data_IF_955622728960
#
_entry.id   IF_955622728960
#
_cell.length_a   1.000
_cell.length_b   1.000
_cell.length_c   1.000
_cell.angle_alpha   90.00
_cell.angle_beta   90.00
_cell.angle_gamma   90.00
#
_symmetry.space_group_name_H-M   'P 1'
#
loop_
_entity.id
_entity.type
_entity.pdbx_description
1 polymer ?
#
# COMPACT_ATOMS: atom_id res chain seq x y z
N UNK A 1 37.22 8.26 -19.05
CA UNK A 1 36.19 8.42 -18.75
C UNK A 1 35.70 9.79 -17.56
N UNK A 2 35.19 10.59 -17.80
CA UNK A 2 34.60 11.72 -17.02
C UNK A 2 33.72 11.12 -16.17
N UNK A 3 34.05 10.45 -14.94
CA UNK A 3 33.05 10.73 -13.49
C UNK A 3 32.28 12.19 -12.77
N UNK A 4 31.20 12.28 -13.15
CA UNK A 4 30.56 12.93 -12.89
C UNK A 4 30.71 13.54 -11.40
N UNK A 5 30.58 14.67 -11.35
CA UNK A 5 30.77 15.46 -9.74
C UNK A 5 30.34 15.06 -8.52
N UNK A 6 31.23 14.39 -8.00
CA UNK A 6 31.09 13.87 -6.59
C UNK A 6 30.27 14.28 -5.48
N UNK A 7 29.89 14.18 -5.04
CA UNK A 7 29.14 14.90 -3.98
C UNK A 7 30.17 14.96 -2.66
N UNK A 8 29.52 15.51 -1.76
CA UNK A 8 30.86 15.69 -0.62
C UNK A 8 31.12 14.22 0.40
N UNK A 9 30.51 13.42 0.13
CA UNK A 9 30.38 11.56 0.42
C UNK A 9 31.19 11.06 -0.22
N UNK A 10 31.67 11.52 -1.52
CA UNK A 10 32.53 11.12 -2.48
C UNK A 10 31.80 9.91 -2.94
N UNK A 11 30.39 9.96 -3.16
CA UNK A 11 29.49 9.12 -4.24
C UNK A 11 28.88 10.29 -5.96
N UNK A 12 28.74 9.33 -6.54
CA UNK A 12 28.49 9.97 -7.65
C UNK A 12 27.39 10.32 -7.88
N UNK A 13 26.87 11.77 -7.56
CA UNK A 13 25.76 12.83 -7.38
C UNK A 13 25.35 13.03 -8.79
N UNK A 14 25.95 13.09 -9.69
CA UNK A 14 25.47 14.15 -10.92
C UNK A 14 24.86 13.64 -11.65
N UNK A 15 23.74 14.60 -12.08
CA UNK A 15 23.32 14.01 -13.25
C UNK A 15 23.07 13.23 -14.40
N UNK A 16 23.20 11.91 -14.92
CA UNK A 16 23.17 11.24 -16.39
C UNK A 16 22.70 11.59 -16.87
N UNK A 17 23.30 11.11 -18.16
CA UNK A 17 22.17 11.62 -19.56
C UNK A 17 21.59 10.76 -19.77
N UNK A 18 20.74 10.78 -20.63
CA UNK A 18 19.66 9.98 -20.72
C UNK A 18 19.30 8.63 -21.30
N UNK A 19 20.49 8.45 -21.96
CA UNK A 19 21.34 6.75 -22.18
C UNK A 19 21.82 6.17 -20.96
N UNK A 20 22.11 6.47 -19.95
CA UNK A 20 22.10 5.65 -18.73
C UNK A 20 21.11 5.58 -17.64
N UNK A 21 20.40 6.25 -18.19
CA UNK A 21 18.99 5.84 -16.93
C UNK A 21 18.29 4.93 -17.58
N UNK A 22 18.42 4.79 -18.91
CA UNK A 22 17.95 3.63 -19.57
C UNK A 22 18.35 2.12 -19.62
N UNK A 23 19.75 2.03 -18.51
CA UNK A 23 20.51 1.59 -18.50
C UNK A 23 20.12 1.17 -17.40
N UNK A 24 20.19 1.60 -16.37
CA UNK A 24 19.30 1.98 -14.67
C UNK A 24 18.16 1.18 -14.68
N UNK A 25 17.39 1.33 -15.36
CA UNK A 25 16.19 0.66 -15.36
C UNK A 25 16.05 -0.66 -15.59
N UNK A 26 14.61 -1.55 -14.98
CA UNK A 26 14.58 -2.83 -15.40
C UNK A 26 14.38 -3.21 -16.92
N UNK A 27 14.77 -4.79 -17.37
CA UNK A 27 14.81 -5.25 -18.52
C UNK A 27 14.18 -4.35 -19.22
N UNK A 28 13.93 -4.51 -20.44
CA UNK A 28 13.15 -4.04 -21.45
C UNK A 28 12.15 -5.05 -21.77
N UNK A 29 10.51 -4.39 -21.34
CA UNK A 29 9.66 -5.46 -21.13
C UNK A 29 9.22 -6.24 -20.10
N UNK A 30 9.82 -5.44 -18.71
CA UNK A 30 9.21 -5.93 -17.31
C UNK A 30 8.75 -4.98 -16.78
N UNK A 31 7.29 -4.97 -16.61
CA UNK A 31 6.57 -4.14 -15.46
C UNK A 31 7.46 -3.77 -14.33
N UNK A 32 6.99 -2.29 -14.20
CA UNK A 32 7.93 -1.90 -12.64
C UNK A 32 7.01 -0.79 -12.44
N UNK A 33 7.54 -0.43 -10.97
CA UNK A 33 7.22 0.95 -10.53
C UNK A 33 8.48 1.53 -9.58
N UNK A 34 8.40 3.14 -9.50
CA UNK A 34 9.06 3.85 -9.07
C UNK A 34 8.06 4.11 -7.36
N UNK A 35 9.40 3.69 -6.60
CA UNK A 35 9.14 4.06 -4.95
C UNK A 35 9.95 5.27 -4.83
N UNK A 36 9.53 6.38 -3.90
CA UNK A 36 10.32 7.67 -3.80
C UNK A 36 11.04 7.25 -2.20
N UNK A 37 12.64 7.86 -2.09
CA UNK A 37 13.43 7.76 -1.14
C UNK A 37 12.17 8.28 0.18
N UNK A 38 11.42 9.51 -0.07
CA UNK A 38 10.68 10.04 1.29
C UNK A 38 9.55 9.34 1.18
N UNK A 39 9.46 7.92 0.74
CA UNK A 39 7.91 7.50 1.05
C UNK A 39 8.78 6.28 1.83
N UNK A 40 9.53 5.96 1.05
CA UNK A 40 10.47 4.84 2.12
C UNK A 40 10.76 4.98 3.41
N UNK A 41 11.44 5.96 4.00
CA UNK A 41 11.67 6.61 5.02
C UNK A 41 10.88 7.25 5.97
N UNK A 42 10.18 7.30 5.17
CA UNK A 42 8.35 7.64 6.57
C UNK A 42 8.18 6.96 7.38
N UNK A 43 7.49 7.44 8.54
CA UNK A 43 7.07 6.68 9.60
C UNK A 43 6.01 5.87 9.27
N UNK A 44 5.06 6.29 7.94
CA UNK A 44 4.23 5.29 7.69
C UNK A 44 4.38 3.93 6.91
N UNK A 45 5.64 4.09 6.26
CA UNK A 45 5.99 3.40 5.35
C UNK A 45 6.70 1.83 6.39
N UNK A 46 7.59 2.53 6.69
CA UNK A 46 8.44 1.56 7.77
C UNK A 46 7.96 0.90 9.05
N UNK A 47 6.58 1.55 9.48
CA UNK A 47 6.20 0.72 10.55
C UNK A 47 4.81 -0.07 10.22
N UNK A 48 4.38 -0.17 9.15
CA UNK A 48 3.75 -1.08 8.90
C UNK A 48 3.62 -2.50 9.18
N UNK A 49 2.94 -3.04 9.51
CA UNK A 49 2.66 -5.03 9.43
C UNK A 49 2.65 -5.58 8.36
N UNK A 50 3.58 -6.81 8.45
CA UNK A 50 3.31 -7.41 7.85
C UNK A 50 2.50 -7.93 6.85
N UNK A 51 0.84 -7.95 7.27
CA UNK A 51 -0.05 -8.05 6.51
C UNK A 51 -0.40 -6.74 5.62
N UNK A 52 -0.08 -5.67 6.21
CA UNK A 52 -0.26 -3.98 5.46
C UNK A 52 0.80 -4.38 4.61
N UNK A 53 1.85 -5.02 4.94
CA UNK A 53 3.32 -4.64 3.50
C UNK A 53 2.32 -5.64 2.24
N UNK A 54 2.36 -7.28 2.52
CA UNK A 54 1.64 -7.89 1.54
C UNK A 54 0.91 -6.92 0.43
N UNK A 55 -0.32 -6.14 1.65
CA UNK A 55 -1.29 -5.74 0.99
C UNK A 55 -1.19 -4.70 -0.09
N UNK A 56 -0.14 -4.11 0.42
CA UNK A 56 0.47 -2.80 -0.47
C UNK A 56 1.30 -3.57 -1.79
N UNK A 57 1.52 -4.64 -1.06
CA UNK A 57 2.43 -5.22 -2.33
C UNK A 57 1.71 -5.58 -3.38
N UNK A 58 0.68 -6.49 -2.78
CA UNK A 58 -0.02 -6.82 -3.92
C UNK A 58 -0.91 -6.16 -4.74
N UNK A 59 -1.16 -4.51 -4.20
CA UNK A 59 -1.81 -3.75 -4.97
C UNK A 59 -0.62 -3.25 -6.11
N UNK A 60 0.77 -2.59 -5.91
CA UNK A 60 2.09 -2.40 -6.43
C UNK A 60 1.81 -3.61 -7.54
N UNK A 61 1.26 -4.72 -7.57
CA UNK A 61 1.72 -5.89 -8.51
C UNK A 61 0.48 -5.46 -9.47
N UNK A 62 -0.29 -5.58 -8.98
CA UNK A 62 -1.69 -5.23 -9.76
C UNK A 62 -1.27 -3.73 -10.72
N UNK A 63 -0.92 -2.98 -9.99
CA UNK A 63 -0.67 -1.86 -10.75
C UNK A 63 0.66 -1.80 -12.09
N UNK A 64 1.71 -2.49 -11.51
CA UNK A 64 3.04 -2.94 -12.66
C UNK A 64 2.16 -3.65 -13.62
N UNK A 65 1.21 -4.64 -13.58
CA UNK A 65 0.23 -5.11 -14.24
C UNK A 65 -0.20 -4.42 -15.15
N UNK A 66 -1.26 -3.56 -14.92
CA UNK A 66 -1.46 -2.78 -15.98
C UNK A 66 -0.75 -1.11 -16.51
N UNK A 67 0.28 -1.39 -16.40
CA UNK A 67 1.20 -0.33 -17.17
C UNK A 67 1.17 1.22 -16.11
N UNK A 68 1.11 0.61 -15.05
CA UNK A 68 0.57 1.78 -14.06
C UNK A 68 -0.75 3.14 -14.37
N UNK A 69 -1.75 2.42 -15.56
CA UNK A 69 -2.99 3.17 -15.73
C UNK A 69 -4.06 3.03 -15.09
N UNK A 70 -4.28 1.84 -14.03
CA UNK A 70 -5.54 1.74 -13.22
C UNK A 70 -5.03 1.87 -11.67
N UNK A 71 -4.52 3.08 -11.60
CA UNK A 71 -4.48 3.74 -10.55
C UNK A 71 -5.57 4.02 -9.93
N UNK A 72 -6.63 3.82 -8.90
CA UNK A 72 -7.72 3.83 -8.32
C UNK A 72 -8.68 3.04 -8.62
N UNK A 73 -8.26 2.33 -9.61
CA UNK A 73 -9.26 0.63 -10.14
C UNK A 73 -8.26 -1.12 -9.76
N UNK A 74 -7.48 -0.26 -8.59
CA UNK A 74 -6.86 -1.51 -8.36
C UNK A 74 -7.69 -2.76 -7.39
N UNK A 75 -8.01 -3.93 -8.10
CA UNK A 75 -9.05 -4.67 -6.91
C UNK A 75 -8.31 -5.62 -6.20
N UNK A 76 -8.62 -5.92 -5.09
CA UNK A 76 -8.02 -6.92 -4.16
C UNK A 76 -9.58 -8.08 -3.70
N UNK A 77 -9.75 -8.72 -4.20
CA UNK A 77 -10.54 -10.00 -3.53
C UNK A 77 -10.11 -10.43 -2.41
N UNK A 78 -10.83 -11.11 -1.04
CA UNK A 78 -10.22 -11.65 -0.26
C UNK A 78 -9.71 -13.01 -0.18
N UNK A 79 -10.01 -13.34 -1.55
CA UNK A 79 -9.58 -14.93 -1.84
C UNK A 79 -7.91 -14.92 -2.82
N UNK A 80 -8.17 -13.62 -3.26
CA UNK A 80 -6.44 -13.04 -4.21
C UNK A 80 -5.70 -13.21 -2.94
N UNK A 81 -6.20 -12.26 -1.66
CA UNK A 81 -5.19 -11.87 -1.14
C UNK A 81 -4.72 -12.98 -0.17
N UNK A 82 -5.86 -13.81 -0.01
CA UNK A 82 -5.11 -15.31 0.51
C UNK A 82 -4.50 -15.80 -0.21
N UNK A 83 -4.37 -15.86 -1.33
CA UNK A 83 -3.69 -16.62 -2.00
C UNK A 83 -2.27 -16.06 -2.14
N UNK A 84 -2.06 -14.69 -2.13
CA UNK A 84 -1.22 -13.86 -1.77
C UNK A 84 -0.50 -13.71 -0.32
N UNK A 85 -0.92 -14.58 0.75
CA UNK A 85 -0.08 -14.65 1.64
C UNK A 85 -1.01 -14.09 2.57
N UNK A 86 -1.98 -13.67 2.55
CA UNK A 86 -2.58 -12.68 3.70
C UNK A 86 -3.75 -13.86 4.74
N UNK A 87 -3.84 -14.45 5.47
CA UNK A 87 -4.19 -15.16 6.45
C UNK A 87 -5.91 -14.06 6.43
N UNK A 88 -7.18 -14.74 5.98
CA UNK A 88 -8.69 -14.41 5.89
C UNK A 88 -8.80 -13.57 7.18
N UNK A 89 -8.26 -13.77 8.40
CA UNK A 89 -8.56 -12.95 9.47
C UNK A 89 -7.85 -11.63 9.55
N UNK A 90 -6.97 -11.48 9.02
CA UNK A 90 -5.51 -10.66 8.71
C UNK A 90 -5.90 -9.72 7.44
N UNK A 91 -6.78 -10.42 6.97
CA UNK A 91 -7.25 -9.29 5.28
C UNK A 91 -7.63 -7.87 5.89
N UNK A 92 -8.75 -7.66 6.55
CA UNK A 92 -9.31 -6.40 6.63
C UNK A 92 -8.44 -5.75 7.96
N UNK A 93 -8.11 -6.14 8.56
CA UNK A 93 -6.98 -5.51 9.62
C UNK A 93 -6.05 -4.86 8.65
N UNK A 94 -5.46 -5.66 7.49
CA UNK A 94 -4.58 -4.81 6.94
C UNK A 94 -4.96 -3.86 5.70
N UNK A 95 -6.09 -3.96 5.56
CA UNK A 95 -6.84 -2.60 4.62
C UNK A 95 -7.44 -1.31 5.74
N UNK A 96 -7.51 -1.66 6.79
CA UNK A 96 -7.97 -0.58 7.84
C UNK A 96 -6.71 -0.03 7.85
N UNK A 97 -5.67 -0.69 8.26
CA UNK A 97 -4.00 0.30 8.26
C UNK A 97 -3.41 0.67 7.26
N UNK A 98 -3.53 0.36 6.24
CA UNK A 98 -2.74 1.02 4.92
C UNK A 98 -3.66 1.84 4.43
N UNK A 99 -5.27 1.93 4.89
CA UNK A 99 -5.75 3.36 4.63
C UNK A 99 -5.54 4.06 5.96
N UNK A 100 -5.28 3.86 7.34
CA UNK A 100 -5.56 4.64 8.35
C UNK A 100 -3.80 5.11 8.00
N UNK A 101 -2.64 4.47 7.90
CA UNK A 101 -1.42 5.03 6.86
C UNK A 101 -1.25 5.70 5.89
N UNK A 102 -2.62 6.42 5.34
CA UNK A 102 -2.26 7.03 4.34
C UNK A 102 -1.78 6.86 3.15
N UNK A 103 -1.74 5.54 2.96
CA UNK A 103 -0.35 4.94 1.66
C UNK A 103 -1.87 4.14 0.81
N UNK A 104 -3.31 3.62 1.01
CA UNK A 104 -3.88 3.25 0.05
C UNK A 104 -5.34 4.32 0.41
N UNK A 105 -6.08 4.30 -0.39
CA UNK A 105 -7.27 4.53 -0.48
C UNK A 105 -8.13 3.72 -0.95
N UNK A 106 -9.49 3.57 -0.34
CA UNK A 106 -10.70 2.75 -1.26
C UNK A 106 -11.06 4.24 -2.26
N UNK A 107 -11.29 3.71 -3.20
CA UNK A 107 -11.84 4.16 -4.44
C UNK A 107 -13.29 4.06 -4.61
N UNK A 108 -13.64 2.71 -4.55
CA UNK A 108 -15.19 2.01 -4.75
C UNK A 108 -15.27 1.41 -3.65
N UNK A 109 -16.16 1.47 -2.95
CA UNK A 109 -16.64 0.32 -2.01
C UNK A 109 -17.55 -0.81 -2.78
N UNK A 110 -16.99 -2.19 -2.46
CA UNK A 110 -17.33 -3.24 -3.61
C UNK A 110 -18.94 -4.03 -2.18
N UNK A 111 -19.06 -4.55 -3.07
CA UNK A 111 -20.84 -4.67 -2.68
C UNK A 111 -21.64 -6.07 -3.48
N UNK A 112 -22.65 -6.20 -3.10
CA UNK A 112 -23.43 -7.03 -4.11
C UNK A 112 -24.85 -6.41 -4.81
N UNK A 113 -24.61 -6.25 -5.94
CA UNK A 113 -25.55 -5.53 -6.76
C UNK A 113 -26.54 -6.66 -6.85
N UNK A 114 -27.64 -6.53 -7.05
CA UNK A 114 -28.36 -8.46 -7.39
C UNK A 114 -27.62 -9.83 -7.52
N UNK A 115 -27.30 -10.27 -8.55
CA UNK A 115 -26.55 -11.30 -8.73
C UNK A 115 -25.13 -11.08 -8.72
N UNK A 116 -24.64 -10.18 -8.96
CA UNK A 116 -23.20 -9.43 -9.50
C UNK A 116 -22.54 -8.80 -7.92
N UNK A 117 -21.11 -9.27 -7.77
CA UNK A 117 -20.21 -9.31 -6.82
C UNK A 117 -19.34 -7.96 -7.59
N UNK A 118 -19.61 -7.04 -6.99
CA UNK A 118 -18.28 -6.23 -7.73
C UNK A 118 -17.33 -6.15 -6.03
N UNK A 119 -16.07 -6.76 -6.69
CA UNK A 119 -15.03 -6.04 -5.75
C UNK A 119 -14.53 -4.75 -5.07
N UNK A 120 -14.15 -4.35 -4.50
CA UNK A 120 -13.65 -3.02 -4.01
C UNK A 120 -12.39 -2.82 -4.83
N UNK A 121 -12.59 -1.19 -4.97
CA UNK A 121 -11.35 -1.15 -6.23
C UNK A 121 -10.58 0.19 -5.15
N UNK A 122 -9.05 0.27 -5.26
CA UNK A 122 -8.33 1.07 -4.30
C UNK A 122 -7.19 1.86 -5.06
N UNK A 123 -6.34 2.68 -4.39
CA UNK A 123 -5.76 3.36 -4.97
C UNK A 123 -4.73 3.68 -4.00
N UNK A 124 -3.53 3.84 -4.73
CA UNK A 124 -1.71 4.23 -3.98
C UNK A 124 -1.67 5.48 -3.58
N UNK A 125 -1.94 6.09 -2.66
CA UNK A 125 -1.94 7.51 -2.18
C UNK A 125 -0.75 8.45 -3.21
N UNK A 126 0.53 7.79 -3.21
CA UNK A 126 1.94 8.14 -3.59
C UNK A 126 1.96 8.08 -5.11
N UNK A 127 0.95 7.10 -6.09
CA UNK A 127 0.91 7.20 -7.50
C UNK A 127 0.37 8.08 -7.84
N UNK A 128 0.15 8.80 -9.11
CA UNK A 128 -0.91 9.45 -9.95
C UNK A 128 -2.06 8.61 -10.21
N UNK A 129 -2.92 9.60 -10.67
CA UNK A 129 -4.39 8.67 -11.09
C UNK A 129 -4.61 9.09 -12.58
N UNK A 130 -5.06 8.62 -12.85
CA UNK A 130 -5.56 8.85 -14.46
C UNK A 130 -6.87 9.16 -14.77
N UNK A 131 -7.39 10.31 -14.80
CA UNK A 131 -9.14 10.91 -14.41
C UNK A 131 -9.09 10.89 -16.42
N UNK A 132 -10.49 11.68 -16.41
CA UNK A 132 -11.33 11.25 -17.51
C UNK A 132 -10.20 12.44 -18.85
N UNK A 133 -10.38 11.99 -20.15
CA UNK A 133 -9.59 12.31 -21.41
C UNK A 133 -8.66 12.08 -21.10
N UNK A 134 -7.37 11.07 -19.91
CA UNK A 134 -6.15 10.88 -20.06
C UNK A 134 -5.57 11.87 -19.28
N UNK A 135 -6.15 12.59 -19.00
CA UNK A 135 -5.57 13.43 -17.81
C UNK A 135 -5.24 12.75 -16.56
N UNK A 136 -3.69 13.33 -16.13
CA UNK A 136 -2.97 13.02 -14.60
C UNK A 136 -3.97 13.97 -13.54
N UNK A 137 -3.74 13.19 -12.63
CA UNK A 137 -4.34 13.49 -11.11
C UNK A 137 -3.10 13.50 -10.02
N UNK A 138 -2.43 14.57 -9.75
CA UNK A 138 -1.17 14.26 -9.01
C UNK A 138 -1.21 13.21 -7.70
N UNK A 139 -0.04 12.80 -7.60
CA UNK A 139 -0.03 11.75 -6.34
C UNK A 139 -1.00 12.70 -5.14
N UNK A 140 -1.88 12.49 -4.13
CA UNK A 140 -2.08 12.96 -2.81
C UNK A 140 -1.21 12.88 -1.49
N UNK A 141 -0.33 11.77 -1.56
CA UNK A 141 0.62 11.77 -0.29
C UNK A 141 0.13 11.69 0.81
N UNK A 142 -1.35 10.71 1.12
CA UNK A 142 -1.80 11.36 2.44
C UNK A 142 -1.03 10.78 3.68
N UNK A 143 -0.31 9.81 3.17
CA UNK A 143 0.76 9.45 4.30
C UNK A 143 1.97 10.69 4.47
N UNK A 144 1.75 11.61 4.22
CA UNK A 144 2.25 12.75 4.85
C UNK A 144 1.71 13.85 6.08
N UNK A 145 0.67 13.32 6.42
CA UNK A 145 0.23 13.85 7.54
C UNK A 145 -0.16 12.59 8.54
N UNK A 146 0.65 12.01 8.91
CA UNK A 146 0.98 11.03 9.59
C UNK A 146 2.13 10.59 10.77
N UNK A 147 1.70 11.16 11.72
CA UNK A 147 3.09 11.13 12.05
C UNK A 147 3.75 9.99 13.13
N UNK A 148 4.55 9.69 13.72
CA UNK A 148 5.22 8.64 14.44
C UNK A 148 3.95 8.77 15.63
N UNK A 149 3.83 9.13 16.49
CA UNK A 149 2.87 8.76 17.33
C UNK A 149 1.67 8.55 17.03
N UNK A 150 0.98 9.42 15.59
CA UNK A 150 -0.20 8.31 15.27
C UNK A 150 -0.50 7.08 14.89
N UNK A 151 0.61 6.62 14.58
CA UNK A 151 1.07 5.23 13.93
C UNK A 151 0.97 4.20 15.50
N UNK A 152 1.74 4.69 16.39
CA UNK A 152 2.16 4.33 17.62
C UNK A 152 0.76 3.92 18.70
N UNK A 153 -0.09 5.41 18.30
CA UNK A 153 -1.30 5.24 19.37
C UNK A 153 -2.13 4.07 18.16
N UNK A 154 -2.92 4.06 16.95
CA UNK A 154 -3.43 3.18 16.25
C UNK A 154 -2.45 2.11 16.74
N UNK A 155 -1.60 1.20 16.39
CA UNK A 155 -0.88 -0.01 16.64
C UNK A 155 -1.26 -0.50 18.48
N UNK A 156 -0.98 0.37 19.13
CA UNK A 156 -1.61 0.42 20.31
C UNK A 156 -3.50 0.02 20.34
N UNK A 157 -3.90 0.93 20.14
CA UNK A 157 -5.41 0.84 20.22
C UNK A 157 -5.68 -0.88 19.35
N UNK A 158 -5.12 -0.87 18.12
CA UNK A 158 -5.30 -2.32 17.61
C UNK A 158 -5.35 -3.25 18.52
N UNK A 159 -4.15 -3.26 19.07
CA UNK A 159 -3.69 -4.33 19.99
C UNK A 159 -4.85 -4.58 21.15
N UNK A 160 -5.13 -3.56 22.15
CA UNK A 160 -6.19 -3.63 23.14
C UNK A 160 -7.75 -4.15 22.50
N UNK A 161 -7.80 -3.42 21.15
CA UNK A 161 -9.35 -4.11 20.80
C UNK A 161 -9.09 -5.76 20.66
N UNK A 162 -8.35 -5.97 20.02
CA UNK A 162 -8.10 -7.31 19.51
C UNK A 162 -7.47 -8.26 21.17
N UNK A 163 -7.24 -7.83 21.72
CA UNK A 163 -6.79 -8.60 23.69
C UNK A 163 -8.27 -8.21 23.83
N UNK A 164 -9.22 -7.31 23.79
CA UNK A 164 -10.59 -7.25 24.28
C UNK A 164 -11.95 -8.26 23.49
N UNK A 165 -11.77 -8.47 22.22
CA UNK A 165 -12.84 -8.81 21.57
C UNK A 165 -11.89 -10.59 21.92
N UNK A 166 -10.76 -10.79 22.44
CA UNK A 166 -10.52 -12.26 22.42
C UNK A 166 -11.05 -12.76 23.79
N UNK A 167 -11.23 -12.02 25.10
CA UNK A 167 -11.89 -11.71 25.76
C UNK A 167 -12.85 -11.93 26.26
N UNK A 168 -13.84 -11.66 25.49
CA UNK A 168 -15.24 -11.03 25.31
C UNK A 168 -15.55 -12.43 24.36
N UNK A 169 -15.11 -12.87 23.89
CA UNK A 169 -15.13 -14.21 23.06
C UNK A 169 -15.19 -15.26 24.02
N UNK A 170 -14.23 -15.12 24.98
CA UNK A 170 -14.04 -16.28 25.90
C UNK A 170 -14.74 -16.50 26.56
N UNK A 171 -15.67 -15.35 27.23
CA UNK A 171 -16.75 -14.83 28.10
C UNK A 171 -17.75 -16.05 27.44
N UNK A 172 -18.33 -14.95 26.48
CA UNK A 172 -19.73 -15.76 25.43
C UNK A 172 -19.45 -17.33 25.62
N UNK A 173 -18.04 -18.10 25.01
CA UNK A 173 -18.03 -19.72 24.44
C UNK A 173 -18.18 -20.41 26.51
N UNK A 174 -17.43 -20.00 27.36
CA UNK A 174 -17.46 -20.93 28.78
C UNK A 174 -18.61 -19.96 30.17
N UNK A 175 -19.26 -19.19 29.26
CA UNK A 175 -20.47 -18.45 30.32
C UNK A 175 -21.74 -18.53 29.92
N UNK A 176 -22.29 -19.35 29.50
CA UNK A 176 -23.66 -20.38 29.07
C UNK A 176 -23.78 -21.69 30.41
N UNK A 177 -22.88 -22.35 30.72
CA UNK A 177 -23.17 -23.30 31.14
C UNK A 177 -23.74 -23.03 32.48
N UNK A 178 -24.29 -22.08 33.44
CA UNK A 178 -24.93 -21.73 34.57
C UNK A 178 -26.25 -21.09 34.59
#
# INVERSE_FOLDING_TARGET
MSFGKSDSKGRSSGKHGGKFNDRLGPKKGQSWTWITQELIISAPWRRRTLNCVRFIEFLLADHMANAGQENGRLKATYDQLQKWGIRRPGIRPAIDEAEFLGLVRLSSQGGRYGTARKPSEYRLTFHPVIVAHKSIASATNEWKGITIEMVHKYHTKTKELRKATKQYRKKQFYGSDG
#
